data_IF_059568601636
#
_entry.id   IF_059568601636
#
_cell.length_a   1.000
_cell.length_b   1.000
_cell.length_c   1.000
_cell.angle_alpha   90.00
_cell.angle_beta   90.00
_cell.angle_gamma   90.00
#
_symmetry.space_group_name_H-M   'P 1'
#
loop_
_entity.id
_entity.type
_entity.pdbx_description
1 polymer ?
#
# COMPACT_ATOMS: atom_id res chain seq x y z
N UNK A 1 25.22 -13.38 -8.84
CA UNK A 1 24.85 -12.78 -9.87
C UNK A 1 25.37 -11.31 -10.65
N UNK A 2 25.52 -11.23 -11.98
CA UNK A 2 26.12 -10.17 -11.87
C UNK A 2 25.79 -8.75 -11.90
N UNK A 3 26.57 -7.83 -11.69
CA UNK A 3 26.19 -6.25 -11.11
C UNK A 3 25.78 -5.81 -12.34
N UNK A 4 24.81 -5.04 -11.84
CA UNK A 4 24.14 -4.02 -13.21
C UNK A 4 25.62 -2.62 -13.62
N UNK A 5 25.44 -2.73 -14.93
CA UNK A 5 26.58 -2.06 -15.32
C UNK A 5 26.48 -0.69 -14.97
N UNK A 6 27.75 0.43 -14.99
CA UNK A 6 27.32 1.72 -14.88
C UNK A 6 26.75 2.40 -16.21
N UNK A 7 25.61 3.53 -15.58
CA UNK A 7 24.39 3.86 -16.25
C UNK A 7 24.13 3.28 -17.02
N UNK A 8 23.20 1.85 -16.26
CA UNK A 8 22.17 1.04 -16.52
C UNK A 8 21.20 1.73 -16.46
N UNK A 9 20.07 1.44 -17.32
CA UNK A 9 18.54 1.95 -17.37
C UNK A 9 17.81 0.83 -16.35
N UNK A 10 17.00 1.64 -15.63
CA UNK A 10 16.42 0.39 -14.36
C UNK A 10 15.04 1.33 -14.60
N UNK A 11 13.40 1.13 -15.08
CA UNK A 11 12.62 1.67 -14.99
C UNK A 11 11.36 0.40 -14.12
N UNK A 12 10.99 1.00 -13.02
CA UNK A 12 9.90 0.67 -12.25
C UNK A 12 8.76 1.05 -12.30
N UNK A 13 7.75 0.05 -12.69
CA UNK A 13 6.19 0.19 -12.58
C UNK A 13 5.45 0.13 -11.67
N UNK A 14 5.43 1.45 -10.95
CA UNK A 14 4.61 1.35 -9.71
C UNK A 14 5.20 2.40 -8.80
N UNK A 15 4.57 3.53 -8.42
CA UNK A 15 4.78 4.20 -7.20
C UNK A 15 4.51 4.18 -6.03
N UNK A 16 3.64 3.23 -5.79
CA UNK A 16 3.61 2.62 -4.52
C UNK A 16 4.66 2.54 -3.60
N UNK A 17 4.41 2.19 -2.31
CA UNK A 17 5.58 2.24 -1.39
C UNK A 17 6.54 1.30 -1.67
N UNK A 18 6.05 0.21 -2.62
CA UNK A 18 6.91 -0.93 -2.58
C UNK A 18 8.06 -0.50 -4.14
N UNK A 19 7.69 0.37 -4.98
CA UNK A 19 8.34 0.53 -6.03
C UNK A 19 8.91 2.11 -5.50
N UNK A 20 8.93 2.90 -4.81
CA UNK A 20 9.36 3.95 -4.36
C UNK A 20 10.23 3.36 -3.27
N UNK A 21 10.60 2.41 -2.55
CA UNK A 21 11.15 1.83 -1.91
C UNK A 21 12.59 0.49 -2.46
N UNK A 22 12.08 0.28 -3.94
CA UNK A 22 12.77 -0.48 -4.20
C UNK A 22 13.99 0.94 -5.27
N UNK A 23 13.23 1.79 -5.76
CA UNK A 23 13.95 3.15 -6.58
C UNK A 23 15.00 3.57 -5.41
N UNK A 24 14.53 3.91 -4.27
CA UNK A 24 15.20 4.96 -3.33
C UNK A 24 16.72 3.39 -2.33
N UNK A 25 16.35 2.88 -2.49
CA UNK A 25 17.26 1.57 -1.73
C UNK A 25 18.01 1.06 -2.98
N UNK A 26 17.98 1.18 -4.87
CA UNK A 26 19.04 0.96 -5.72
C UNK A 26 19.73 2.36 -5.71
N UNK A 27 18.89 3.55 -5.55
CA UNK A 27 20.04 4.47 -5.49
C UNK A 27 20.99 4.83 -4.51
N UNK A 28 20.56 4.54 -3.38
CA UNK A 28 21.67 4.10 -2.11
C UNK A 28 22.64 3.10 -2.65
N UNK A 29 22.41 1.69 -2.91
CA UNK A 29 22.87 0.57 -3.11
C UNK A 29 23.94 1.07 -4.48
N UNK A 30 23.67 1.74 -5.38
CA UNK A 30 24.42 2.29 -6.58
C UNK A 30 25.64 3.27 -6.08
N UNK A 31 25.42 4.35 -5.32
CA UNK A 31 26.21 4.85 -4.86
C UNK A 31 27.11 5.01 -3.99
N UNK A 32 26.25 3.84 -2.88
CA UNK A 32 27.60 2.86 -1.90
C UNK A 32 28.46 2.20 -3.05
N UNK A 33 28.22 1.77 -4.14
CA UNK A 33 29.41 0.88 -5.23
C UNK A 33 29.72 1.50 -5.72
N UNK A 34 29.87 3.19 -5.75
CA UNK A 34 30.21 4.30 -6.57
C UNK A 34 30.22 4.10 -8.18
N UNK A 35 28.49 3.50 -8.25
CA UNK A 35 28.34 3.15 -9.83
C UNK A 35 27.20 3.99 -9.86
N UNK A 36 26.77 4.49 -10.93
CA UNK A 36 25.42 5.30 -11.20
C UNK A 36 24.68 4.47 -12.37
N UNK A 37 23.60 4.90 -12.05
CA UNK A 37 22.20 4.30 -12.30
C UNK A 37 21.24 5.17 -12.81
N UNK A 38 20.56 4.77 -13.77
CA UNK A 38 19.24 5.96 -14.13
C UNK A 38 17.97 5.10 -13.84
N UNK A 39 17.28 5.65 -12.76
CA UNK A 39 16.42 5.15 -12.25
C UNK A 39 14.65 6.02 -12.56
N UNK A 40 13.60 5.06 -13.45
CA UNK A 40 12.58 6.00 -13.76
C UNK A 40 11.76 5.41 -13.06
N UNK A 41 10.86 5.98 -12.85
CA UNK A 41 9.33 5.03 -11.16
C UNK A 41 8.24 5.74 -12.29
N UNK A 42 7.53 4.98 -12.87
CA UNK A 42 6.51 5.06 -13.86
C UNK A 42 5.08 5.10 -12.31
N UNK A 43 4.24 6.17 -12.35
CA UNK A 43 3.16 6.45 -11.85
C UNK A 43 2.10 6.88 -12.30
N UNK A 44 0.96 6.00 -12.64
CA UNK A 44 -0.25 6.60 -13.60
C UNK A 44 -1.37 7.46 -12.01
N UNK A 45 -1.18 6.31 -11.52
CA UNK A 45 -2.19 7.55 -10.22
C UNK A 45 -1.90 8.79 -9.83
N UNK A 46 -3.02 9.61 -9.37
CA UNK A 46 -3.11 11.06 -9.17
C UNK A 46 -3.37 11.03 -7.58
N UNK A 47 -2.24 11.20 -6.94
CA UNK A 47 -2.64 10.84 -5.48
C UNK A 47 -3.68 12.57 -4.45
N UNK A 48 -3.95 13.69 -5.46
CA UNK A 48 -4.67 14.90 -5.46
C UNK A 48 -5.87 14.45 -5.90
N UNK A 49 -7.13 15.33 -4.83
CA UNK A 49 -8.06 15.40 -5.63
C UNK A 49 -9.20 14.42 -5.02
N UNK A 50 -10.26 14.40 -5.06
CA UNK A 50 -11.64 14.30 -4.33
C UNK A 50 -12.11 12.75 -5.10
N UNK A 51 -10.96 12.43 -5.93
CA UNK A 51 -11.82 11.03 -6.66
C UNK A 51 -10.70 10.10 -6.03
N UNK A 52 -9.64 10.19 -5.59
CA UNK A 52 -8.60 9.87 -4.75
C UNK A 52 -8.81 8.67 -3.76
N UNK A 53 -9.30 7.50 -4.00
CA UNK A 53 -9.59 6.57 -3.18
C UNK A 53 -8.34 5.39 -3.14
N UNK A 54 -7.78 5.16 -1.66
CA UNK A 54 -7.05 4.19 -1.30
C UNK A 54 -7.80 3.12 -0.59
N UNK A 55 -8.36 2.21 -1.31
CA UNK A 55 -8.88 0.61 0.34
C UNK A 55 -8.47 0.39 0.72
N UNK A 56 -7.78 0.79 1.79
CA UNK A 56 -6.92 0.37 2.59
C UNK A 56 -7.23 1.28 4.27
N UNK A 57 -7.14 0.13 4.66
CA UNK A 57 -7.55 0.49 6.20
C UNK A 57 -6.21 1.90 7.39
N UNK A 58 -4.67 1.49 6.23
CA UNK A 58 -3.85 2.58 6.35
C UNK A 58 -3.50 2.27 7.88
N UNK A 59 -2.98 1.28 8.31
CA UNK A 59 -2.40 0.51 9.19
C UNK A 59 -0.75 0.38 9.11
N UNK A 60 0.10 1.17 9.42
CA UNK A 60 1.67 1.38 9.60
C UNK A 60 1.99 0.50 10.61
N UNK A 61 2.44 -0.44 10.54
CA UNK A 61 3.44 -1.65 12.24
C UNK A 61 4.70 -1.35 11.71
N UNK A 62 5.61 -1.12 13.37
CA UNK A 62 6.97 -1.34 13.27
C UNK A 62 7.14 -2.52 12.52
N UNK A 63 8.30 -2.98 11.68
CA UNK A 63 9.50 -1.67 12.38
C UNK A 63 9.38 -0.58 11.05
N UNK A 64 8.08 -0.27 10.39
CA UNK A 64 8.23 0.60 9.28
C UNK A 64 8.92 1.76 9.48
N UNK A 65 8.82 2.41 10.31
CA UNK A 65 9.39 3.78 10.58
C UNK A 65 11.07 3.84 10.58
N UNK A 66 11.55 2.80 11.36
CA UNK A 66 13.02 2.22 11.65
C UNK A 66 13.61 2.21 10.08
N UNK A 67 12.67 1.14 9.17
CA UNK A 67 13.36 0.99 7.71
C UNK A 67 13.49 2.41 7.08
N UNK A 68 11.73 2.66 7.01
CA UNK A 68 12.05 4.14 5.61
C UNK A 68 13.32 5.42 6.74
N UNK A 69 13.75 5.62 7.75
CA UNK A 69 14.95 6.60 8.17
C UNK A 69 16.02 5.73 7.73
N UNK A 70 16.34 4.22 8.31
CA UNK A 70 17.73 3.78 8.32
C UNK A 70 18.03 3.27 7.03
N UNK A 71 17.14 2.59 6.21
CA UNK A 71 17.22 2.10 4.62
C UNK A 71 16.74 2.66 3.64
N UNK A 72 16.05 3.72 3.69
CA UNK A 72 15.50 4.73 2.76
C UNK A 72 15.70 6.37 2.66
N UNK A 73 16.71 6.25 3.90
CA UNK A 73 16.78 7.86 4.38
C UNK A 73 15.83 8.99 4.33
N UNK A 74 14.10 8.16 4.31
CA UNK A 74 13.22 8.87 4.46
C UNK A 74 12.83 9.21 5.81
N UNK A 75 12.36 10.29 6.33
CA UNK A 75 11.73 11.12 8.11
C UNK A 75 10.33 10.03 7.98
N UNK A 76 10.18 8.80 8.72
CA UNK A 76 8.57 9.08 9.40
C UNK A 76 8.01 10.42 9.01
N UNK A 77 6.52 10.42 8.38
CA UNK A 77 5.69 11.43 8.59
C UNK A 77 4.93 11.81 9.43
N UNK A 78 5.18 12.12 10.72
CA UNK A 78 4.44 11.52 12.02
C UNK A 78 3.38 13.07 11.80
N UNK A 79 3.19 13.97 11.02
CA UNK A 79 2.46 14.99 10.60
C UNK A 79 1.22 14.39 9.88
N UNK A 80 1.61 12.88 9.27
CA UNK A 80 0.57 11.99 8.51
C UNK A 80 -0.24 11.85 9.95
N UNK A 81 0.12 10.56 10.59
CA UNK A 81 -0.53 10.32 11.71
C UNK A 81 -2.27 10.91 11.99
N UNK A 82 -2.79 10.06 12.08
CA UNK A 82 -4.49 10.30 12.50
C UNK A 82 -4.49 9.57 13.68
N UNK A 83 -4.13 8.61 14.40
CA UNK A 83 -4.07 7.72 15.42
C UNK A 83 -2.92 6.97 15.74
N UNK A 84 -2.36 7.05 16.69
CA UNK A 84 -1.82 5.78 17.67
C UNK A 84 -2.79 4.64 18.25
N UNK A 85 -2.19 3.40 17.54
CA UNK A 85 -2.92 2.39 17.81
C UNK A 85 -1.67 0.95 18.54
N UNK A 86 -2.86 1.10 19.67
CA UNK A 86 -1.69 -0.01 20.93
C UNK A 86 -2.37 -1.33 20.76
N UNK A 87 -3.08 -1.85 20.14
CA UNK A 87 -3.30 -2.98 19.59
C UNK A 87 -4.80 -3.77 19.31
N UNK A 88 -5.14 -4.59 19.03
CA UNK A 88 -6.34 -5.07 18.43
C UNK A 88 -7.39 -6.06 19.77
N UNK A 89 -8.34 -5.30 19.46
CA UNK A 89 -9.37 -6.78 20.30
C UNK A 89 -9.78 -7.80 19.25
N UNK A 90 -9.49 -8.91 19.40
CA UNK A 90 -10.15 -9.90 18.44
C UNK A 90 -11.39 -10.14 19.03
N UNK A 91 -12.57 -10.08 18.37
CA UNK A 91 -14.14 -10.83 18.28
C UNK A 91 -14.09 -12.06 17.69
N UNK A 92 -14.19 -13.20 18.64
CA UNK A 92 -14.67 -14.57 18.67
C UNK A 92 -15.96 -14.62 18.14
N UNK A 93 -16.53 -15.86 18.38
CA UNK A 93 -17.79 -16.11 18.21
C UNK A 93 -18.67 -15.93 20.00
N UNK A 94 -18.35 -15.90 20.94
CA UNK A 94 -18.50 -16.08 22.49
C UNK A 94 -17.66 -15.43 23.23
N UNK A 95 -16.33 -14.88 22.86
CA UNK A 95 -15.48 -14.32 23.31
C UNK A 95 -14.67 -13.07 22.96
N UNK A 96 -13.76 -12.26 23.85
CA UNK A 96 -13.22 -11.44 23.11
C UNK A 96 -11.39 -11.94 23.39
N UNK A 97 -10.50 -11.71 22.71
CA UNK A 97 -9.07 -11.16 23.47
C UNK A 97 -8.66 -10.45 23.06
N UNK A 98 -7.80 -9.14 23.70
CA UNK A 98 -7.21 -7.60 23.76
C UNK A 98 -5.51 -8.64 24.05
N UNK A 99 -5.18 -8.01 22.71
CA UNK A 99 -3.86 -8.23 22.68
C UNK A 99 -3.41 -7.07 22.38
N UNK A 100 -2.11 -6.59 23.50
CA UNK A 100 -1.25 -5.33 23.13
C UNK A 100 0.18 -5.55 22.33
N UNK A 101 0.00 -4.51 21.33
CA UNK A 101 1.48 -4.67 20.96
C UNK A 101 2.63 -3.79 21.67
N UNK A 102 3.73 -4.53 21.24
CA UNK A 102 4.97 -3.65 21.80
C UNK A 102 5.48 -2.60 22.00
N UNK A 103 5.26 -2.11 20.14
CA UNK A 103 5.26 -1.07 19.44
C UNK A 103 3.96 -0.67 19.08
N UNK A 104 3.51 0.39 19.41
CA UNK A 104 2.29 0.61 18.73
C UNK A 104 2.41 1.23 17.05
N UNK A 105 1.28 0.50 16.49
CA UNK A 105 1.29 1.19 14.96
C UNK A 105 0.40 2.47 14.40
N UNK A 106 0.65 3.07 13.64
CA UNK A 106 -0.08 3.92 13.60
C UNK A 106 -0.71 4.22 12.34
N UNK A 107 -2.32 4.82 12.48
CA UNK A 107 -3.31 5.15 11.41
C UNK A 107 -3.05 5.96 10.56
N UNK A 108 -3.04 6.39 9.26
CA UNK A 108 -2.70 6.94 8.70
C UNK A 108 -3.62 7.14 7.28
N UNK A 109 -4.09 8.44 6.30
CA UNK A 109 -4.67 7.68 5.13
C UNK A 109 -3.29 7.76 4.05
N UNK A 110 -3.18 6.27 3.73
CA UNK A 110 -2.53 5.75 2.30
C UNK A 110 -2.48 6.66 1.27
N UNK A 111 -3.16 7.58 0.89
CA UNK A 111 -3.03 8.12 -0.25
C UNK A 111 -2.31 9.23 0.56
N UNK A 112 -1.82 10.10 1.25
CA UNK A 112 -1.52 11.22 1.76
C UNK A 112 0.17 10.72 1.78
N UNK A 113 0.36 9.05 2.95
CA UNK A 113 1.73 8.70 3.18
C UNK A 113 1.96 7.78 1.47
N UNK A 114 1.25 7.65 0.24
CA UNK A 114 1.69 7.36 -0.85
C UNK A 114 2.31 8.26 -1.46
N UNK A 115 1.24 9.54 -1.70
CA UNK A 115 2.28 10.89 -2.08
C UNK A 115 3.26 11.01 -1.47
N UNK A 116 3.41 11.34 -0.25
CA UNK A 116 4.79 11.54 0.61
C UNK A 116 6.06 10.84 -0.17
N UNK A 117 5.84 9.44 -0.04
CA UNK A 117 6.61 8.67 -0.46
C UNK A 117 7.04 8.90 -1.89
N UNK A 118 6.38 9.47 -2.85
CA UNK A 118 6.61 9.74 -4.03
C UNK A 118 7.37 11.03 -3.93
N UNK A 119 7.20 12.33 -3.29
CA UNK A 119 7.45 13.26 -2.79
C UNK A 119 9.20 13.39 -2.67
N UNK A 120 9.18 12.35 -1.55
CA UNK A 120 10.48 11.65 -1.11
C UNK A 120 11.39 11.61 -2.29
N UNK A 121 10.57 10.38 -2.96
CA UNK A 121 11.68 9.70 -4.22
C UNK A 121 12.35 11.14 -5.02
N UNK A 122 11.31 11.70 -5.53
CA UNK A 122 11.51 13.11 -6.03
C UNK A 122 12.71 14.13 -5.92
N UNK A 123 12.27 13.83 -4.55
CA UNK A 123 13.64 15.34 -3.60
C UNK A 123 14.90 14.47 -3.66
N UNK A 124 14.95 13.04 -3.84
CA UNK A 124 16.41 12.48 -3.93
C UNK A 124 16.80 12.17 -5.39
N UNK A 125 15.71 12.93 -6.12
CA UNK A 125 16.62 13.06 -7.95
C UNK A 125 15.83 12.07 -8.24
N UNK A 126 14.97 10.85 -8.51
CA UNK A 126 14.32 9.86 -8.86
C UNK A 126 13.43 10.01 -9.73
N UNK A 127 13.22 10.35 -11.69
CA UNK A 127 12.80 10.61 -11.91
C UNK A 127 11.45 9.88 -11.73
N UNK A 128 10.56 10.56 -11.70
CA UNK A 128 8.74 10.43 -11.47
C UNK A 128 8.05 10.15 -12.67
N UNK A 129 8.03 9.80 -13.61
CA UNK A 129 7.08 10.48 -14.56
C UNK A 129 5.26 9.56 -14.29
N UNK A 130 4.39 10.49 -14.79
CA UNK A 130 2.97 10.40 -14.18
C UNK A 130 2.98 9.58 -15.63
N UNK A 131 3.22 8.13 -15.57
CA UNK A 131 2.01 6.98 -17.23
C UNK A 131 2.24 5.67 -16.69
N UNK A 132 1.40 5.38 -17.10
CA UNK A 132 0.74 3.83 -17.00
C UNK A 132 1.82 3.17 -18.08
N UNK A 133 2.53 1.78 -17.64
CA UNK A 133 3.14 0.70 -18.27
C UNK A 133 1.73 -0.07 -19.29
N UNK A 134 1.44 -0.10 -19.91
CA UNK A 134 0.53 -0.53 -21.26
C UNK A 134 1.31 -1.88 -22.09
N UNK A 135 2.27 -1.71 -21.81
CA UNK A 135 2.67 -3.31 -22.94
C UNK A 135 4.31 -3.19 -22.36
N UNK A 136 4.84 -4.35 -22.46
CA UNK A 136 6.68 -4.68 -22.94
C UNK A 136 7.02 -5.21 -23.85
N UNK A 137 7.78 -5.09 -24.15
CA UNK A 137 9.40 -5.96 -25.45
C UNK A 137 10.34 -6.07 -25.18
N UNK A 138 10.54 -7.76 -25.21
CA UNK A 138 11.66 -7.64 -24.72
C UNK A 138 12.63 -8.00 -25.95
N UNK A 139 13.95 -7.14 -26.28
CA UNK A 139 14.97 -7.64 -27.25
C UNK A 139 15.82 -7.89 -26.11
N UNK A 140 17.25 -8.19 -27.28
CA UNK A 140 18.30 -8.97 -26.35
C UNK A 140 18.95 -8.22 -25.84
N UNK A 141 18.84 -7.01 -26.14
CA UNK A 141 20.00 -6.00 -25.15
C UNK A 141 19.02 -4.76 -24.39
N UNK A 142 17.73 -4.87 -24.62
CA UNK A 142 17.22 -4.01 -23.72
C UNK A 142 15.51 -4.51 -23.68
N UNK A 143 15.08 -3.75 -22.57
CA UNK A 143 13.72 -4.36 -22.89
C UNK A 143 12.89 -2.59 -22.99
N UNK A 144 11.95 -2.57 -23.80
CA UNK A 144 10.91 -1.35 -24.03
C UNK A 144 9.57 -1.34 -23.16
N UNK A 145 9.43 -0.39 -22.67
CA UNK A 145 7.93 -0.30 -21.86
C UNK A 145 7.52 0.71 -22.34
N UNK A 146 6.26 0.51 -22.91
CA UNK A 146 5.27 1.25 -23.24
C UNK A 146 3.95 1.63 -22.85
N UNK A 147 4.07 3.02 -22.79
CA UNK A 147 2.91 3.63 -21.94
C UNK A 147 1.96 4.14 -22.67
N UNK A 148 0.87 5.08 -22.10
CA UNK A 148 0.18 5.52 -22.38
C UNK A 148 0.31 6.94 -23.28
N UNK A 149 1.80 7.50 -22.81
CA UNK A 149 2.35 8.58 -23.59
C UNK A 149 3.65 8.35 -24.34
N UNK A 150 4.44 7.61 -23.79
CA UNK A 150 5.69 7.65 -24.66
C UNK A 150 6.69 6.58 -24.19
N UNK A 151 7.02 5.57 -24.97
CA UNK A 151 7.89 4.48 -24.59
C UNK A 151 9.52 4.99 -23.78
N UNK A 152 9.98 3.61 -22.53
CA UNK A 152 10.69 3.99 -22.08
C UNK A 152 11.95 2.81 -22.36
N UNK A 153 13.05 2.85 -22.73
CA UNK A 153 14.01 2.09 -22.68
C UNK A 153 14.74 1.79 -21.47
N UNK A 154 14.80 0.16 -21.10
CA UNK A 154 15.24 -0.15 -20.27
C UNK A 154 16.34 -1.45 -20.03
N UNK A 155 17.22 -1.73 -19.21
CA UNK A 155 18.21 -2.27 -18.88
C UNK A 155 17.11 -3.47 -18.09
N UNK A 156 16.88 -2.94 -17.35
CA UNK A 156 16.22 -3.99 -16.26
C UNK A 156 14.93 -2.82 -15.93
N UNK A 157 13.55 -3.83 -16.04
CA UNK A 157 12.70 -3.49 -15.47
C UNK A 157 11.75 -4.39 -14.16
N UNK A 158 11.32 -3.56 -13.47
CA UNK A 158 10.83 -4.28 -11.97
C UNK A 158 9.25 -3.75 -11.75
N UNK A 159 8.72 -4.55 -11.97
CA UNK A 159 7.01 -4.70 -11.72
C UNK A 159 6.81 -4.22 -9.91
N UNK A 160 6.10 -3.07 -9.24
CA UNK A 160 6.02 -2.84 -8.45
C UNK A 160 4.58 -2.45 -8.49
N UNK A 161 3.89 -2.97 -9.32
CA UNK A 161 2.64 -2.52 -9.59
C UNK A 161 1.37 -2.87 -8.51
N UNK A 162 1.63 -3.39 -7.57
CA UNK A 162 0.56 -4.04 -6.71
C UNK A 162 -0.70 -5.08 -7.27
N UNK A 163 -1.67 -4.01 -6.95
CA UNK A 163 -2.78 -5.15 -7.40
C UNK A 163 -3.21 -4.47 -8.59
N UNK A 164 -2.87 -4.06 -8.99
CA UNK A 164 -3.24 -3.47 -10.84
C UNK A 164 -3.17 -4.45 -11.92
N UNK A 165 -4.11 -4.82 -11.72
CA UNK A 165 -4.95 -6.05 -12.76
C UNK A 165 -4.50 -5.72 -14.34
N UNK A 166 -4.21 -4.74 -14.99
CA UNK A 166 -4.26 -3.84 -15.90
C UNK A 166 -2.30 -4.85 -16.19
N UNK A 167 -1.70 -3.65 -15.59
CA UNK A 167 -0.60 -3.90 -15.36
C UNK A 167 0.14 -5.44 -14.92
N UNK A 168 -0.28 -6.30 -14.70
CA UNK A 168 -0.52 -7.54 -13.81
C UNK A 168 -0.28 -8.41 -15.05
N UNK A 169 -1.83 -7.88 -15.70
CA UNK A 169 -1.84 -9.29 -16.79
C UNK A 169 -0.65 -9.05 -18.11
N UNK A 170 0.08 -7.67 -18.00
CA UNK A 170 0.88 -7.58 -19.38
C UNK A 170 2.19 -8.19 -18.82
N UNK A 171 2.65 -7.83 -17.60
CA UNK A 171 3.77 -8.99 -17.03
C UNK A 171 3.33 -10.48 -17.32
N UNK A 172 2.29 -10.52 -17.27
CA UNK A 172 2.14 -12.06 -17.09
C UNK A 172 2.02 -12.77 -18.50
N UNK A 173 1.76 -12.04 -19.70
CA UNK A 173 1.49 -12.17 -20.76
C UNK A 173 2.93 -12.38 -21.50
N UNK A 174 3.88 -11.37 -21.32
CA UNK A 174 5.39 -10.92 -21.49
C UNK A 174 6.46 -12.00 -20.73
N UNK A 175 6.30 -12.04 -19.84
CA UNK A 175 7.02 -12.68 -18.50
C UNK A 175 6.50 -13.94 -17.89
N UNK A 176 7.14 -14.34 -16.88
CA UNK A 176 6.45 -16.02 -16.34
C UNK A 176 6.22 -15.73 -15.32
N UNK A 177 5.79 -14.24 -15.21
CA UNK A 177 4.69 -14.03 -13.89
C UNK A 177 3.43 -13.93 -13.81
N UNK A 178 3.57 -14.37 -12.38
CA UNK A 178 1.79 -15.14 -12.11
C UNK A 178 1.24 -14.54 -11.11
N UNK A 179 0.06 -13.84 -11.07
CA UNK A 179 -0.58 -13.01 -10.20
C UNK A 179 -0.68 -13.68 -9.15
N UNK A 180 -0.75 -13.89 -7.79
CA UNK A 180 -0.99 -14.59 -6.43
C UNK A 180 -2.38 -14.39 -6.54
N UNK A 181 -3.38 -15.56 -6.02
CA UNK A 181 -4.62 -15.21 -5.63
C UNK A 181 -4.31 -14.56 -4.28
N UNK A 182 -5.43 -13.35 -4.44
CA UNK A 182 -6.07 -12.37 -4.27
C UNK A 182 -7.40 -12.60 -3.46
N UNK A 183 -7.84 -11.88 -2.01
CA UNK A 183 -9.24 -11.79 -1.70
C UNK A 183 -9.57 -10.50 -1.65
N UNK A 184 -10.55 -10.29 -2.56
CA UNK A 184 -11.97 -9.03 -2.71
C UNK A 184 -11.66 -8.22 -0.91
N UNK A 185 -11.60 -7.06 -1.34
CA UNK A 185 -12.26 -6.20 -0.12
C UNK A 185 -12.94 -5.00 -0.53
N UNK A 186 -13.68 -4.84 1.00
CA UNK A 186 -14.97 -3.55 1.04
C UNK A 186 -14.15 -2.80 1.78
N UNK A 187 -14.28 -1.21 1.67
CA UNK A 187 -13.89 -0.68 2.55
C UNK A 187 -14.42 1.02 2.61
N UNK A 188 -15.36 0.90 4.10
CA UNK A 188 -16.11 1.91 4.29
C UNK A 188 -15.54 3.41 5.31
N UNK A 189 -16.31 4.23 5.65
CA UNK A 189 -15.99 5.19 7.17
C UNK A 189 -17.23 5.62 7.48
N UNK A 190 -16.88 5.05 9.00
CA UNK A 190 -18.12 5.88 9.81
C UNK A 190 -17.66 7.02 10.79
N UNK A 191 -18.40 7.99 10.80
CA UNK A 191 -18.26 9.42 11.37
C UNK A 191 -19.24 9.10 12.17
N UNK A 192 -18.81 8.65 14.21
CA UNK A 192 -19.64 8.52 14.82
C UNK A 192 -19.64 9.72 15.90
N UNK A 193 -19.09 10.80 15.53
CA UNK A 193 -18.77 11.98 16.17
C UNK A 193 -17.42 11.90 17.38
N UNK A 194 -17.23 13.21 18.25
CA UNK A 194 -16.20 12.73 19.23
C UNK A 194 -16.50 12.12 20.49
N UNK A 195 -17.48 11.72 21.16
CA UNK A 195 -17.42 11.46 22.23
C UNK A 195 -17.56 10.08 21.76
N UNK A 196 -18.17 9.17 21.13
CA UNK A 196 -18.10 7.92 20.42
C UNK A 196 -16.71 7.65 19.99
N UNK A 197 -16.42 8.47 19.45
CA UNK A 197 -14.29 8.31 19.07
C UNK A 197 -13.22 7.65 19.98
N UNK A 198 -13.67 8.64 21.24
CA UNK A 198 -13.29 9.19 22.59
C UNK A 198 -13.44 7.51 23.03
N UNK A 199 -14.35 7.07 23.31
CA UNK A 199 -15.42 6.04 23.66
C UNK A 199 -14.49 4.78 23.56
N UNK A 200 -14.22 4.95 22.14
CA UNK A 200 -13.59 3.25 21.31
C UNK A 200 -12.49 2.93 21.50
N UNK A 201 -11.59 4.18 21.62
CA UNK A 201 -10.19 4.24 22.21
C UNK A 201 -9.03 3.84 20.84
N UNK A 202 -8.29 2.74 21.52
CA UNK A 202 -6.82 3.42 20.62
C UNK A 202 -7.07 1.53 19.78
N UNK A 203 -7.24 0.91 19.79
CA UNK A 203 -7.32 -0.56 19.27
C UNK A 203 -8.38 -0.55 18.19
N UNK A 204 -7.62 -1.78 17.63
CA UNK A 204 -8.52 -1.76 16.00
C UNK A 204 -9.34 -3.05 16.43
N UNK A 205 -10.33 -3.23 16.25
CA UNK A 205 -11.56 -4.01 16.44
C UNK A 205 -11.32 -5.31 15.30
N UNK A 206 -11.05 -6.19 15.16
CA UNK A 206 -10.94 -7.41 14.47
C UNK A 206 -11.87 -8.76 14.53
N UNK A 207 -12.45 -8.65 13.87
CA UNK A 207 -13.55 -9.66 13.86
C UNK A 207 -13.25 -11.03 12.99
N UNK A 208 -13.16 -11.90 13.49
CA UNK A 208 -12.43 -13.27 12.86
C UNK A 208 -13.42 -14.66 12.94
N UNK A 209 -13.48 -15.14 12.12
CA UNK A 209 -14.45 -16.58 11.78
C UNK A 209 -15.19 -16.44 10.57
N UNK A 210 -16.03 -17.15 10.23
CA UNK A 210 -17.08 -17.63 9.09
C UNK A 210 -18.15 -16.77 9.34
N UNK A 211 -17.91 -15.60 8.49
CA UNK A 211 -19.22 -14.70 8.67
C UNK A 211 -19.73 -14.05 7.59
N UNK A 212 -20.05 -15.22 6.81
CA UNK A 212 -21.16 -15.72 5.53
C UNK A 212 -20.33 -15.51 4.13
N UNK A 213 -19.22 -16.09 4.09
CA UNK A 213 -18.29 -16.14 3.00
C UNK A 213 -17.01 -14.48 3.29
N UNK A 214 -17.19 -14.19 4.46
CA UNK A 214 -15.65 -13.43 5.26
C UNK A 214 -14.80 -13.92 5.29
N UNK A 215 -13.36 -13.47 5.28
CA UNK A 215 -12.47 -14.10 6.02
C UNK A 215 -11.98 -13.49 7.45
N UNK A 216 -12.37 -12.21 7.27
CA UNK A 216 -12.41 -10.99 8.46
C UNK A 216 -13.38 -9.97 8.26
N UNK A 217 -13.39 -9.11 9.27
CA UNK A 217 -13.33 -7.73 9.10
C UNK A 217 -12.88 -6.91 10.35
N UNK A 218 -12.95 -5.65 9.94
CA UNK A 218 -11.88 -4.82 10.93
C UNK A 218 -13.08 -3.47 10.95
N UNK A 219 -12.91 -2.78 12.22
CA UNK A 219 -12.82 -1.85 12.73
C UNK A 219 -11.45 -0.83 12.58
N UNK A 220 -11.13 0.06 12.68
CA UNK A 220 -9.83 0.78 12.74
C UNK A 220 -10.15 2.31 13.19
N UNK A 221 -9.77 2.36 14.18
CA UNK A 221 -10.04 4.10 14.53
C UNK A 221 -9.03 4.80 13.87
N UNK A 222 -9.41 6.27 13.63
CA UNK A 222 -8.58 7.34 13.24
C UNK A 222 -9.16 8.57 14.08
N UNK A 223 -8.46 9.71 13.68
CA UNK A 223 -8.79 10.59 14.53
C UNK A 223 -10.24 11.06 14.27
N UNK A 224 -11.11 11.07 13.28
CA UNK A 224 -12.47 11.86 13.42
C UNK A 224 -13.49 10.28 12.63
N UNK A 225 -13.19 9.57 12.19
CA UNK A 225 -13.59 8.79 11.85
C UNK A 225 -13.10 6.91 12.30
N UNK A 226 -13.97 6.38 12.02
CA UNK A 226 -13.68 4.32 11.84
C UNK A 226 -13.72 4.22 10.46
N UNK A 227 -12.51 3.56 9.91
CA UNK A 227 -12.58 3.07 8.88
C UNK A 227 -12.56 1.09 9.18
N UNK A 228 -13.94 0.99 8.46
CA UNK A 228 -14.53 -0.22 8.33
C UNK A 228 -13.83 -1.08 6.75
N UNK A 229 -13.33 -2.07 7.23
CA UNK A 229 -12.52 -3.30 6.16
C UNK A 229 -13.08 -4.50 6.21
N UNK A 230 -13.53 -5.43 5.55
CA UNK A 230 -13.75 -6.48 5.37
C UNK A 230 -12.97 -7.35 3.89
N UNK A 231 -12.87 -8.19 4.41
CA UNK A 231 -12.15 -9.17 2.84
C UNK A 231 -12.82 -10.44 3.13
N UNK A 232 -12.58 -10.88 1.92
CA UNK A 232 -13.08 -12.47 1.81
C UNK A 232 -13.20 -12.63 0.24
N UNK A 233 -13.55 -14.13 -0.28
CA UNK A 233 -13.51 -14.44 -1.59
C UNK A 233 -14.83 -13.42 -1.98
N UNK A 234 -14.94 -12.96 -3.17
CA UNK A 234 -16.29 -12.12 -3.79
C UNK A 234 -16.90 -11.17 -2.83
N UNK A 235 -16.03 -10.45 -2.32
CA UNK A 235 -16.67 -9.81 -1.31
C UNK A 235 -17.29 -8.44 -2.46
N UNK A 236 -18.74 -8.15 -1.44
CA UNK A 236 -19.63 -7.02 -2.56
C UNK A 236 -20.11 -5.64 -1.17
N UNK A 237 -20.94 -5.07 -1.55
CA UNK A 237 -21.72 -4.51 -0.61
C UNK A 237 -22.80 -4.64 0.22
N UNK A 238 -23.10 -5.33 -0.26
CA UNK A 238 -24.30 -6.17 0.62
C UNK A 238 -23.51 -7.37 1.88
N UNK A 239 -22.12 -7.45 1.68
CA UNK A 239 -21.35 -8.37 2.49
C UNK A 239 -20.92 -7.32 3.34
N UNK A 240 -20.48 -5.83 3.13
CA UNK A 240 -20.50 -4.92 3.91
C UNK A 240 -21.68 -4.44 5.12
N UNK A 241 -23.08 -4.21 4.42
CA UNK A 241 -24.31 -4.13 4.83
C UNK A 241 -24.55 -4.91 6.05
N UNK A 242 -24.22 -6.37 5.74
CA UNK A 242 -24.59 -7.56 6.47
C UNK A 242 -23.76 -7.20 7.92
N UNK A 243 -22.29 -7.32 7.39
CA UNK A 243 -21.21 -7.20 8.58
C UNK A 243 -21.49 -5.88 9.61
N UNK A 244 -21.98 -4.85 8.88
CA UNK A 244 -21.98 -3.65 9.61
C UNK A 244 -23.44 -3.88 10.74
N UNK A 245 -24.87 -4.82 10.00
CA UNK A 245 -25.97 -5.03 10.72
C UNK A 245 -26.02 -6.05 11.90
N UNK A 246 -24.44 -6.78 12.18
CA UNK A 246 -24.30 -7.53 13.40
C UNK A 246 -24.20 -6.55 14.86
N UNK A 247 -24.72 -8.04 15.82
CA UNK A 247 -25.22 -7.06 17.15
C UNK A 247 -23.94 -6.67 17.61
N UNK A 248 -22.74 -7.53 17.44
CA UNK A 248 -21.21 -7.53 17.76
C UNK A 248 -20.54 -6.45 17.36
N UNK A 249 -20.52 -6.47 16.03
CA UNK A 249 -20.56 -4.77 14.85
C UNK A 249 -21.17 -3.22 15.49
N UNK A 250 -22.51 -3.42 15.93
CA UNK A 250 -23.20 -2.47 15.91
C UNK A 250 -22.97 -2.00 17.47
N UNK A 251 -22.87 -3.03 18.50
CA UNK A 251 -21.95 -2.52 19.97
C UNK A 251 -20.80 -1.41 19.93
N UNK A 252 -20.48 -1.49 18.85
CA UNK A 252 -19.02 -0.57 18.66
C UNK A 252 -18.62 0.25 18.28
N UNK A 253 -20.16 0.40 16.83
CA UNK A 253 -19.69 1.66 15.98
C UNK A 253 -21.11 2.71 17.09
#
# INVERSE_FOLDING_TARGET
AAALPDDSRVVIVGGGPGGVACGLLLQRLAEDAGRRIRLTLLEGKQFSGARHHNLCAGVLTAPLPDLLTRRLGVNFPGHLEHRELVGYILHGPRDQLVMDEREPSVAVRRVQFDDYMLQAARARGLEVVRARAVDLDFHADRVVVYTESSPFEADVVVGAFGMDEGTAAVFARTTGYRPPDALASAVTRFHPGPEAMAAFGPRIHAFLGNYGGLEFGAVTPKDDHLTINIAGRGVTGEHMAAFLGRPEVKGIL
#
